data_IF_080552921411
#
_entry.id   IF_080552921411
#
_cell.length_a   1.000
_cell.length_b   1.000
_cell.length_c   1.000
_cell.angle_alpha   90.00
_cell.angle_beta   90.00
_cell.angle_gamma   90.00
#
_symmetry.space_group_name_H-M   'P 1'
#
loop_
_entity.id
_entity.type
_entity.pdbx_description
1 polymer ?
#
# COMPACT_ATOMS: atom_id res chain seq x y z
N UNK A 1 -34.13 -0.50 10.35
CA UNK A 1 -33.31 -1.94 10.80
C UNK A 1 -32.70 -1.71 11.57
N UNK A 2 -32.19 -2.47 12.67
CA UNK A 2 -31.08 -2.13 13.44
C UNK A 2 -29.62 -3.38 12.93
N UNK A 3 -29.04 -2.75 12.87
CA UNK A 3 -27.79 -3.44 12.75
C UNK A 3 -26.97 -4.16 13.81
N UNK A 4 -27.20 -5.54 13.78
CA UNK A 4 -26.79 -6.09 15.03
C UNK A 4 -25.16 -6.00 14.55
N UNK A 5 -23.93 -5.37 15.64
CA UNK A 5 -22.77 -5.38 15.56
C UNK A 5 -22.72 -6.46 16.19
N UNK A 6 -21.23 -7.28 15.36
CA UNK A 6 -21.02 -8.61 16.09
C UNK A 6 -20.75 -8.12 17.38
N UNK A 7 -20.55 -8.89 18.32
CA UNK A 7 -20.62 -8.68 19.65
C UNK A 7 -18.70 -9.01 19.90
N UNK A 8 -18.15 -8.55 19.91
CA UNK A 8 -16.84 -8.66 20.58
C UNK A 8 -16.24 -9.55 21.63
N UNK A 9 -16.57 -10.55 21.77
CA UNK A 9 -15.75 -11.33 22.70
C UNK A 9 -14.99 -10.19 23.93
N UNK A 10 -15.68 -10.07 25.02
CA UNK A 10 -15.37 -9.03 26.21
C UNK A 10 -13.80 -10.01 26.78
N UNK A 11 -12.30 -9.53 26.40
CA UNK A 11 -11.18 -9.81 26.67
C UNK A 11 -10.03 -9.74 25.90
N UNK A 12 -10.48 -9.80 24.38
CA UNK A 12 -9.06 -9.64 23.49
C UNK A 12 -8.58 -8.12 23.62
N UNK A 13 -7.03 -8.19 23.72
CA UNK A 13 -6.75 -6.71 23.59
C UNK A 13 -6.76 -6.59 22.13
N UNK A 14 -6.45 -5.48 21.50
CA UNK A 14 -6.53 -4.90 20.42
C UNK A 14 -5.31 -5.31 19.68
N UNK A 15 -5.08 -5.58 18.63
CA UNK A 15 -4.08 -6.27 18.23
C UNK A 15 -2.72 -4.79 17.38
N UNK A 16 -1.69 -5.16 17.76
CA UNK A 16 -0.79 -4.18 17.85
C UNK A 16 0.39 -4.74 17.12
N UNK A 17 1.39 -4.15 16.45
CA UNK A 17 3.07 -3.76 15.44
C UNK A 17 3.73 -5.11 16.56
N UNK A 18 3.98 -5.73 16.09
CA UNK A 18 4.63 -7.30 16.73
C UNK A 18 4.47 -8.00 17.22
N UNK A 19 2.94 -8.36 17.24
CA UNK A 19 1.97 -9.45 17.88
C UNK A 19 1.84 -10.66 16.51
N UNK A 20 2.09 -11.67 17.37
CA UNK A 20 2.33 -12.77 16.65
C UNK A 20 0.61 -13.60 16.60
N UNK A 21 0.16 -13.73 15.12
CA UNK A 21 -1.06 -13.74 14.74
C UNK A 21 -1.36 -15.03 13.80
N UNK A 22 -2.66 -15.99 13.65
CA UNK A 22 -2.84 -16.85 12.69
C UNK A 22 -4.16 -16.88 12.39
N UNK A 23 -3.77 -16.80 10.78
CA UNK A 23 -5.03 -16.59 9.85
C UNK A 23 -6.05 -17.48 10.10
N UNK A 24 -7.61 -17.20 10.88
CA UNK A 24 -8.32 -18.52 11.30
C UNK A 24 -8.23 -20.01 10.25
N UNK A 25 -9.19 -20.62 10.25
CA UNK A 25 -9.17 -21.22 8.98
C UNK A 25 -10.60 -20.68 8.49
N UNK A 26 -10.64 -21.33 6.81
CA UNK A 26 -11.72 -20.79 6.15
C UNK A 26 -13.11 -20.69 6.57
N UNK A 27 -13.56 -22.06 6.88
CA UNK A 27 -14.80 -21.72 7.55
C UNK A 27 -14.75 -20.68 8.72
N UNK A 28 -14.25 -20.53 9.57
CA UNK A 28 -14.61 -19.63 10.56
C UNK A 28 -14.50 -18.46 9.82
N UNK A 29 -13.41 -17.99 8.75
CA UNK A 29 -13.52 -16.28 8.08
C UNK A 29 -14.75 -16.55 7.42
N UNK A 30 -15.11 -17.39 6.30
CA UNK A 30 -16.47 -17.70 5.82
C UNK A 30 -17.41 -17.11 6.57
N UNK A 31 -17.70 -17.35 8.24
CA UNK A 31 -18.59 -17.39 8.93
C UNK A 31 -18.88 -15.77 9.43
N UNK A 32 -17.89 -14.87 9.10
CA UNK A 32 -17.80 -13.26 9.69
C UNK A 32 -18.06 -12.96 7.93
N UNK A 33 -18.33 -13.46 7.01
CA UNK A 33 -18.88 -12.75 5.62
C UNK A 33 -20.25 -12.45 5.52
N UNK A 34 -20.13 -11.44 4.74
CA UNK A 34 -21.73 -10.99 4.39
C UNK A 34 -21.99 -11.44 2.65
N UNK A 35 -23.43 -11.54 2.51
CA UNK A 35 -23.77 -12.12 1.18
C UNK A 35 -23.13 -11.73 0.02
N UNK A 36 -22.28 -10.27 0.12
CA UNK A 36 -21.24 -10.16 -0.73
C UNK A 36 -19.62 -10.56 -0.87
N UNK A 37 -19.65 -11.36 0.50
CA UNK A 37 -18.37 -12.26 0.97
C UNK A 37 -17.28 -11.29 1.39
N UNK A 38 -17.89 -9.82 2.21
CA UNK A 38 -17.29 -8.66 3.09
C UNK A 38 -17.28 -9.34 4.29
N UNK A 39 -16.36 -8.55 5.06
CA UNK A 39 -16.65 -8.10 6.61
C UNK A 39 -16.70 -6.65 6.70
N UNK A 40 -17.54 -5.92 6.91
CA UNK A 40 -17.92 -4.17 7.14
C UNK A 40 -16.95 -4.01 5.92
N UNK A 41 -18.01 -4.15 4.85
CA UNK A 41 -17.48 -3.84 3.39
C UNK A 41 -15.89 -4.00 2.38
N UNK A 42 -14.95 -4.73 3.14
CA UNK A 42 -14.07 -5.29 2.83
C UNK A 42 -14.02 -6.84 2.84
N UNK A 43 -13.73 -7.22 1.70
CA UNK A 43 -13.54 -8.63 0.98
C UNK A 43 -12.41 -9.64 1.39
N UNK A 44 -12.91 -10.70 1.57
CA UNK A 44 -11.69 -11.57 2.05
C UNK A 44 -11.88 -11.71 1.06
N UNK A 45 -10.60 -12.11 -0.09
CA UNK A 45 -10.09 -12.56 -1.44
C UNK A 45 -9.57 -13.77 -1.42
N UNK A 46 -9.86 -14.61 -2.84
CA UNK A 46 -8.91 -16.03 -3.06
C UNK A 46 -7.66 -15.85 -2.61
N UNK A 47 -6.97 -15.13 -3.16
CA UNK A 47 -5.25 -14.78 -2.54
C UNK A 47 -5.35 -14.84 -1.33
N UNK A 48 -5.99 -14.77 0.10
CA UNK A 48 -5.97 -14.72 1.19
C UNK A 48 -5.90 -16.49 1.46
N UNK A 49 -6.61 -17.20 0.44
CA UNK A 49 -7.58 -18.42 0.94
C UNK A 49 -5.90 -19.02 1.66
N UNK A 50 -4.64 -18.79 0.36
CA UNK A 50 -3.75 -19.52 1.04
C UNK A 50 -3.18 -19.38 2.25
N UNK A 51 -3.12 -18.39 2.80
CA UNK A 51 -2.76 -17.73 4.15
C UNK A 51 -3.49 -18.67 5.49
N UNK A 52 -4.42 -19.21 5.04
CA UNK A 52 -5.90 -19.44 6.84
C UNK A 52 -4.76 -20.70 7.12
N UNK A 53 -4.73 -20.74 8.38
CA UNK A 53 -3.63 -21.46 9.24
C UNK A 53 -2.34 -21.27 9.51
N UNK A 54 -1.96 -20.42 8.51
CA UNK A 54 -0.62 -19.59 8.56
C UNK A 54 -0.14 -18.83 9.61
N UNK A 55 0.87 -18.51 10.67
CA UNK A 55 1.19 -17.72 11.06
C UNK A 55 2.10 -16.42 10.78
N UNK A 56 1.59 -15.11 11.08
CA UNK A 56 2.32 -14.20 10.61
C UNK A 56 2.44 -13.36 12.13
N UNK A 57 3.59 -12.21 11.44
CA UNK A 57 3.46 -10.85 12.58
C UNK A 57 2.90 -9.67 12.13
N UNK A 58 2.12 -9.01 12.95
CA UNK A 58 1.66 -7.86 12.44
C UNK A 58 2.65 -6.78 12.02
N UNK A 59 2.73 -6.15 10.99
CA UNK A 59 3.15 -5.28 10.66
C UNK A 59 2.66 -3.88 11.25
N UNK A 60 1.81 -3.54 11.46
CA UNK A 60 0.99 -2.75 11.81
C UNK A 60 -0.50 -2.63 11.63
N UNK A 61 -1.27 -1.85 12.69
CA UNK A 61 -2.61 -1.65 12.66
C UNK A 61 -2.89 -0.74 11.17
N UNK A 62 -4.03 -1.05 10.59
CA UNK A 62 -4.34 -0.48 9.19
C UNK A 62 -5.43 1.03 9.91
N UNK A 63 -5.33 1.03 10.84
CA UNK A 63 -6.44 2.69 11.57
C UNK A 63 -6.55 3.80 10.51
N UNK A 64 -5.58 3.87 9.61
CA UNK A 64 -5.22 4.96 8.89
C UNK A 64 -5.13 4.54 7.66
N UNK A 65 -5.55 5.29 6.16
CA UNK A 65 -5.29 4.55 4.78
C UNK A 65 -5.19 5.49 3.84
N UNK A 66 -4.84 5.57 3.20
CA UNK A 66 -4.61 6.06 1.64
C UNK A 66 -5.97 6.16 0.53
N UNK A 67 -6.72 7.21 0.58
CA UNK A 67 -7.54 6.86 -0.57
C UNK A 67 -6.70 7.38 -1.98
N UNK A 68 -6.64 6.08 -2.39
CA UNK A 68 -6.33 6.08 -3.64
C UNK A 68 -7.15 6.37 -4.98
N UNK A 69 -8.28 6.12 -4.66
CA UNK A 69 -9.11 6.28 -5.33
C UNK A 69 -9.76 8.06 -6.04
N UNK A 70 -9.78 8.30 -4.56
CA UNK A 70 -10.33 9.96 -4.45
C UNK A 70 -8.92 11.00 -4.95
N UNK A 71 -8.06 10.48 -4.81
CA UNK A 71 -6.42 11.07 -4.55
C UNK A 71 -6.11 11.90 -3.52
N UNK A 72 -7.11 12.10 -2.49
CA UNK A 72 -7.45 12.41 -1.20
C UNK A 72 -6.03 12.46 -0.08
N UNK A 73 -4.98 11.63 -0.43
CA UNK A 73 -4.36 11.15 0.44
C UNK A 73 -4.49 10.14 1.51
N UNK A 74 -3.98 10.29 2.53
CA UNK A 74 -3.53 9.57 3.90
C UNK A 74 -5.08 10.25 4.77
N UNK A 75 -6.83 9.41 4.14
CA UNK A 75 -7.36 10.34 4.81
C UNK A 75 -8.82 9.58 4.96
N UNK A 76 -8.76 8.41 5.80
CA UNK A 76 -9.59 7.23 5.50
C UNK A 76 -9.13 6.71 6.36
N UNK A 77 -9.83 6.06 7.56
CA UNK A 77 -9.72 5.44 8.82
C UNK A 77 -10.69 4.18 8.98
N UNK A 78 -10.05 2.55 9.39
CA UNK A 78 -10.92 1.52 8.93
C UNK A 78 -10.66 1.01 10.26
N UNK A 79 -11.37 0.38 10.96
CA UNK A 79 -11.57 -0.08 12.26
C UNK A 79 -11.66 -1.36 12.19
N UNK A 80 -10.58 -1.92 13.29
CA UNK A 80 -10.42 -3.43 13.50
C UNK A 80 -9.22 -4.04 12.77
N UNK A 81 -8.69 -3.11 12.00
CA UNK A 81 -8.22 -3.90 10.66
C UNK A 81 -6.05 -3.41 11.00
N UNK A 82 -6.08 -4.49 10.39
CA UNK A 82 -3.96 -4.65 10.38
C UNK A 82 -3.51 -5.28 8.84
N UNK A 83 -2.59 -4.48 9.35
CA UNK A 83 -1.36 -5.09 7.61
C UNK A 83 -0.55 -6.47 8.63
N UNK A 84 -0.42 -7.55 8.01
CA UNK A 84 0.64 -7.97 8.55
C UNK A 84 2.08 -8.39 7.49
N UNK A 85 2.78 -8.76 7.76
CA UNK A 85 4.28 -8.48 7.36
C UNK A 85 4.25 -9.32 6.07
N UNK A 86 4.66 -8.63 4.83
CA UNK A 86 4.79 -8.86 3.62
C UNK A 86 3.38 -10.12 3.14
N UNK A 87 1.73 -9.96 3.37
CA UNK A 87 1.48 -10.34 3.11
C UNK A 87 0.27 -9.78 1.98
N UNK A 88 0.53 -10.03 0.41
CA UNK A 88 0.63 -9.19 -0.08
C UNK A 88 0.03 -10.06 -1.44
N UNK A 89 -0.86 -9.28 -2.15
CA UNK A 89 -1.60 -9.74 -3.04
C UNK A 89 -0.81 -10.50 -4.49
N UNK A 90 -0.88 -11.65 -4.95
CA UNK A 90 -0.14 -11.86 -6.08
C UNK A 90 -1.13 -11.57 -7.69
N UNK A 91 -2.42 -10.78 -7.52
CA UNK A 91 -3.11 -10.87 -8.72
C UNK A 91 -3.78 -12.07 -9.37
N UNK A 92 -3.70 -13.20 -8.56
CA UNK A 92 -3.90 -14.45 -9.22
C UNK A 92 -5.30 -14.62 -9.73
N UNK A 93 -6.52 -14.44 -8.84
CA UNK A 93 -7.78 -14.27 -8.86
C UNK A 93 -7.96 -12.60 -9.64
N UNK A 94 -7.91 -11.85 -9.79
CA UNK A 94 -7.75 -10.98 -10.12
C UNK A 94 -6.92 -10.82 -11.54
N UNK A 95 -7.23 -11.65 -12.93
CA UNK A 95 -6.68 -11.26 -13.52
C UNK A 95 -5.29 -11.03 -13.91
N UNK A 96 -4.71 -11.46 -13.10
CA UNK A 96 -3.26 -11.11 -12.90
C UNK A 96 -2.87 -9.90 -12.72
N UNK A 97 -3.31 -9.05 -12.01
CA UNK A 97 -3.22 -7.86 -11.44
C UNK A 97 -1.51 -7.10 -10.64
N UNK A 98 -1.00 -6.64 -11.09
CA UNK A 98 0.62 -6.76 -10.78
C UNK A 98 0.95 -5.58 -9.71
N UNK A 99 -0.61 -4.82 -8.92
CA UNK A 99 -0.50 -3.84 -8.05
C UNK A 99 0.96 -4.45 -6.40
N UNK A 100 0.86 -5.78 -5.97
CA UNK A 100 0.99 -6.20 -5.18
C UNK A 100 0.98 -5.75 -4.11
N UNK A 101 -0.49 -5.22 -3.63
CA UNK A 101 -1.10 -4.48 -2.51
C UNK A 101 -0.65 -5.32 -1.15
N UNK A 102 -0.38 -4.39 0.11
CA UNK A 102 -0.78 -5.40 1.17
C UNK A 102 -2.04 -5.51 1.27
N UNK A 103 -2.28 -6.34 1.76
CA UNK A 103 -3.51 -6.94 2.25
C UNK A 103 -3.70 -5.85 3.47
N UNK A 104 -5.40 -5.83 3.70
CA UNK A 104 -5.96 -5.37 5.03
C UNK A 104 -6.37 -6.59 5.65
N UNK A 105 -6.46 -7.17 7.22
CA UNK A 105 -6.99 -8.10 7.49
C UNK A 105 -7.81 -7.29 8.83
N UNK A 106 -8.95 -7.87 8.53
CA UNK A 106 -9.83 -7.85 9.91
C UNK A 106 -9.51 -8.48 10.86
N UNK A 107 -9.39 -7.63 12.30
CA UNK A 107 -8.86 -8.67 13.77
C UNK A 107 -9.73 -10.36 13.76
N UNK A 108 -11.03 -9.98 13.51
CA UNK A 108 -11.72 -10.95 13.37
C UNK A 108 -11.53 -12.17 12.51
N UNK A 109 -10.65 -12.07 11.38
CA UNK A 109 -10.20 -13.86 10.51
C UNK A 109 -9.28 -13.91 11.11
N UNK A 110 -8.30 -13.42 12.60
CA UNK A 110 -7.34 -13.18 13.48
C UNK A 110 -7.32 -14.28 14.23
N UNK A 111 -6.65 -14.80 14.84
CA UNK A 111 -6.34 -15.24 16.01
C UNK A 111 -4.97 -15.23 16.70
N UNK A 112 -4.72 -14.76 17.95
CA UNK A 112 -3.61 -14.41 18.86
C UNK A 112 -2.59 -16.44 18.89
N UNK A 113 -1.50 -15.76 18.31
CA UNK A 113 -0.13 -16.85 18.73
C UNK A 113 0.87 -16.40 19.14
N UNK A 114 0.45 -15.42 20.40
CA UNK A 114 2.00 -15.09 21.16
C UNK A 114 1.76 -16.40 22.30
N UNK A 115 3.40 -16.78 22.52
CA UNK A 115 3.59 -17.67 23.41
C UNK A 115 3.31 -19.18 22.83
N UNK A 116 3.03 -19.53 22.20
CA UNK A 116 2.88 -20.59 20.92
C UNK A 116 4.29 -20.76 20.79
N UNK A 117 4.75 -21.85 20.63
CA UNK A 117 6.07 -22.44 20.53
C UNK A 117 4.98 -23.30 18.58
N UNK A 118 5.69 -23.37 17.92
CA UNK A 118 5.30 -23.83 16.76
C UNK A 118 4.44 -24.72 16.84
N UNK A 119 3.33 -25.12 17.09
CA UNK A 119 2.66 -26.08 17.04
C UNK A 119 2.11 -26.53 16.42
N UNK A 120 2.54 -27.84 15.58
CA UNK A 120 2.06 -28.60 14.74
C UNK A 120 0.99 -28.24 14.01
N UNK A 121 0.91 -28.10 12.63
CA UNK A 121 -0.03 -27.59 11.77
C UNK A 121 -1.58 -28.18 12.73
N UNK A 122 -1.96 -27.34 13.10
CA UNK A 122 -3.77 -28.17 13.35
C UNK A 122 -4.33 -28.54 12.37
N UNK A 123 -4.35 -30.09 12.08
CA UNK A 123 -5.16 -30.83 11.25
C UNK A 123 -7.04 -30.74 11.87
N UNK A 124 -7.31 -29.76 11.98
CA UNK A 124 -8.82 -29.29 12.20
C UNK A 124 -9.53 -28.74 11.03
N UNK A 125 -10.43 -30.04 10.55
CA UNK A 125 -11.54 -29.70 9.60
C UNK A 125 -10.76 -29.64 8.12
N UNK A 126 -10.68 -30.53 7.36
CA UNK A 126 -10.31 -30.44 5.76
C UNK A 126 -11.58 -29.40 5.44
N UNK A 127 -11.95 -28.20 5.48
CA UNK A 127 -12.66 -27.02 5.23
C UNK A 127 -12.28 -27.23 3.90
N UNK A 128 -13.24 -27.74 2.92
CA UNK A 128 -13.41 -27.54 1.54
C UNK A 128 -13.18 -26.17 0.93
N UNK A 129 -11.23 -26.57 0.73
CA UNK A 129 -11.03 -25.55 0.19
C UNK A 129 -11.69 -25.16 -1.56
N UNK A 130 -11.84 -25.82 -1.94
CA UNK A 130 -12.36 -25.63 -3.14
C UNK A 130 -13.79 -25.59 -3.34
N UNK A 131 -14.99 -25.38 -2.48
CA UNK A 131 -15.95 -24.90 -2.38
C UNK A 131 -15.51 -23.80 -1.61
N UNK A 132 -14.86 -23.36 -0.69
CA UNK A 132 -14.44 -21.75 -0.39
C UNK A 132 -13.95 -21.00 -1.48
N UNK A 133 -13.16 -21.57 -2.23
CA UNK A 133 -12.50 -21.19 -3.27
C UNK A 133 -13.59 -20.40 -4.54
N UNK A 134 -14.63 -21.50 -4.60
CA UNK A 134 -15.34 -21.12 -5.97
C UNK A 134 -16.65 -19.80 -5.10
N UNK A 135 -16.42 -19.72 -3.63
CA UNK A 135 -17.40 -19.15 -3.49
C UNK A 135 -17.25 -17.76 -2.97
N UNK A 136 -15.47 -17.23 -2.94
CA UNK A 136 -14.96 -16.06 -2.83
C UNK A 136 -14.80 -15.61 -4.36
N UNK A 137 -14.79 -16.69 -5.38
CA UNK A 137 -14.08 -16.46 -6.72
C UNK A 137 -15.79 -15.80 -7.34
N UNK A 138 -16.70 -16.23 -6.49
CA UNK A 138 -17.98 -15.57 -7.05
C UNK A 138 -18.43 -13.84 -7.11
N UNK A 139 -17.78 -13.68 -5.68
CA UNK A 139 -17.67 -12.22 -5.26
C UNK A 139 -16.54 -11.48 -6.38
N UNK A 140 -15.61 -11.84 -6.36
CA UNK A 140 -14.24 -11.08 -7.52
C UNK A 140 -14.84 -10.77 -8.36
N UNK A 141 -15.40 -11.31 -9.40
CA UNK A 141 -15.89 -10.17 -10.59
C UNK A 141 -17.27 -10.05 -10.43
N UNK A 142 -17.35 -7.95 -10.53
CA UNK A 142 -18.29 -7.44 -10.76
C UNK A 142 -19.06 -7.07 -12.22
N UNK A 143 -18.15 -7.35 -13.33
CA UNK A 143 -18.71 -7.68 -14.62
C UNK A 143 -17.13 -8.42 -15.50
N UNK A 144 -17.72 -8.95 -16.75
CA UNK A 144 -16.79 -9.67 -17.54
C UNK A 144 -15.44 -8.79 -17.12
N UNK A 145 -15.15 -7.89 -16.77
CA UNK A 145 -13.67 -7.29 -16.85
C UNK A 145 -13.46 -6.50 -16.15
N UNK A 146 -14.50 -6.08 -15.00
CA UNK A 146 -14.43 -5.42 -13.48
C UNK A 146 -14.64 -6.28 -12.21
N UNK A 147 -13.22 -5.98 -11.64
CA UNK A 147 -13.19 -6.71 -10.06
C UNK A 147 -13.13 -6.41 -9.73
N UNK A 148 -13.56 -6.87 -7.91
CA UNK A 148 -13.57 -6.24 -7.13
C UNK A 148 -12.52 -6.57 -6.39
N UNK A 149 -12.03 -5.82 -5.54
CA UNK A 149 -10.60 -6.06 -4.71
C UNK A 149 -10.69 -5.01 -3.37
N UNK A 150 -10.40 -5.34 -2.28
CA UNK A 150 -9.88 -4.67 -1.15
C UNK A 150 -9.57 -3.06 -1.35
N UNK A 151 -8.73 -3.36 -2.54
CA UNK A 151 -8.18 -1.67 -2.57
C UNK A 151 -9.62 -0.62 -3.31
N UNK A 152 -9.94 -1.43 -4.37
CA UNK A 152 -11.34 -0.95 -4.99
C UNK A 152 -12.70 -0.45 -4.31
N UNK A 153 -12.63 -1.48 -2.68
CA UNK A 153 -13.50 -0.78 -1.67
C UNK A 153 -12.79 -0.29 -0.71
N UNK A 154 -12.25 0.05 -0.52
CA UNK A 154 -11.34 0.98 0.49
C UNK A 154 -12.30 2.30 0.89
N UNK A 155 -13.20 3.05 -0.13
CA UNK A 155 -14.38 3.63 0.29
C UNK A 155 -14.78 3.30 0.83
N UNK A 156 -15.48 2.48 0.75
CA UNK A 156 -17.02 1.43 1.49
C UNK A 156 -16.65 1.16 2.91
N UNK A 157 -14.81 0.26 2.73
CA UNK A 157 -14.82 -0.25 4.34
C UNK A 157 -14.21 0.79 5.32
N UNK A 158 -14.15 2.26 4.81
CA UNK A 158 -13.45 2.86 5.64
C UNK A 158 -14.36 4.15 5.30
N UNK A 159 -14.46 5.03 6.67
CA UNK A 159 -14.93 6.20 6.87
C UNK A 159 -14.09 7.74 6.51
N UNK A 160 -14.46 8.68 6.03
CA UNK A 160 -13.26 10.28 6.56
C UNK A 160 -12.58 10.23 7.75
N UNK A 161 -11.36 10.27 7.89
CA UNK A 161 -10.76 10.55 9.26
C UNK A 161 -10.77 11.71 9.12
N UNK A 162 -10.67 12.57 10.19
CA UNK A 162 -10.78 13.66 10.92
C UNK A 162 -9.46 14.24 11.93
N UNK A 163 -9.03 15.33 11.73
CA UNK A 163 -8.40 16.36 12.51
C UNK A 163 -7.07 15.18 12.90
N UNK A 164 -5.86 15.38 13.88
CA UNK A 164 -5.03 14.83 14.07
C UNK A 164 -4.89 13.74 15.45
N UNK A 165 -6.11 13.35 15.53
CA UNK A 165 -6.77 12.12 16.75
C UNK A 165 -5.84 10.77 16.08
N UNK A 166 -5.33 10.61 14.85
CA UNK A 166 -4.90 9.74 14.10
C UNK A 166 -3.54 9.35 15.01
N UNK A 167 -2.66 10.92 15.00
CA UNK A 167 -0.98 10.75 15.34
C UNK A 167 -1.27 10.28 17.11
N UNK A 168 -2.52 10.61 17.74
CA UNK A 168 -2.66 9.54 19.39
C UNK A 168 -2.63 8.59 19.19
N UNK A 169 -3.48 7.70 17.96
CA UNK A 169 -3.80 6.39 17.85
C UNK A 169 -2.61 5.89 17.13
N UNK A 170 -1.45 6.33 16.72
CA UNK A 170 -0.30 5.96 16.59
C UNK A 170 0.95 5.63 17.65
N UNK A 171 0.09 6.93 18.49
CA UNK A 171 1.57 6.46 19.91
C UNK A 171 0.63 5.99 20.50
N UNK A 172 -0.19 5.77 21.14
CA UNK A 172 -1.49 5.13 22.22
C UNK A 172 -1.50 3.38 21.82
N UNK A 173 -1.48 3.37 20.52
CA UNK A 173 -1.13 1.97 20.02
C UNK A 173 0.17 0.75 19.86
N UNK A 174 1.18 2.01 19.66
CA UNK A 174 2.43 1.80 19.67
C UNK A 174 2.92 1.36 18.23
N UNK A 175 1.93 1.50 17.52
CA UNK A 175 1.40 1.81 15.73
C UNK A 175 3.16 1.81 14.84
N UNK A 176 3.96 3.08 15.85
CA UNK A 176 4.68 3.84 14.45
C UNK A 176 5.85 3.73 15.57
N UNK A 177 7.14 3.15 15.52
CA UNK A 177 8.53 3.61 15.95
C UNK A 177 8.38 4.95 16.36
N UNK A 178 9.04 5.42 17.40
CA UNK A 178 9.40 7.06 17.87
C UNK A 178 10.03 7.25 17.24
N UNK A 179 11.21 7.15 16.50
CA UNK A 179 12.05 7.52 15.14
C UNK A 179 11.14 8.60 14.00
N UNK A 180 10.41 7.21 13.25
CA UNK A 180 9.39 7.45 12.38
C UNK A 180 8.74 8.66 12.64
N UNK A 181 8.21 8.26 14.03
CA UNK A 181 6.85 9.34 14.35
C UNK A 181 7.40 10.83 14.51
N UNK A 182 8.84 11.54 15.40
CA UNK A 182 9.54 12.46 15.08
C UNK A 182 9.69 12.48 13.49
N UNK A 183 9.89 11.72 12.71
CA UNK A 183 10.31 12.65 11.46
C UNK A 183 9.29 12.72 10.35
N UNK A 184 7.64 11.72 10.46
CA UNK A 184 6.82 12.37 10.06
C UNK A 184 5.94 13.96 10.39
N UNK A 185 6.28 13.92 11.84
CA UNK A 185 5.67 15.01 13.09
C UNK A 185 6.28 16.29 12.29
N UNK A 186 7.59 16.30 12.16
CA UNK A 186 8.63 17.27 11.94
C UNK A 186 8.36 17.21 10.48
N UNK A 187 8.42 16.71 9.44
CA UNK A 187 7.84 16.82 7.86
C UNK A 187 6.38 17.33 7.69
N UNK A 188 5.17 16.88 8.59
CA UNK A 188 3.85 17.08 8.74
C UNK A 188 4.11 19.04 9.50
N UNK A 189 4.53 19.06 10.20
CA UNK A 189 5.13 20.90 10.39
C UNK A 189 5.39 21.48 9.86
N UNK A 190 6.58 20.98 9.14
CA UNK A 190 7.42 21.60 8.35
C UNK A 190 6.46 22.34 6.99
N UNK A 191 5.36 21.47 6.37
CA UNK A 191 4.90 21.54 5.42
C UNK A 191 3.55 22.43 5.53
N UNK A 192 3.18 22.28 6.85
CA UNK A 192 2.19 23.28 7.54
C UNK A 192 2.57 24.44 7.38
N UNK A 193 4.11 24.86 7.74
CA UNK A 193 4.79 26.59 7.74
C UNK A 193 4.77 26.80 6.66
N UNK A 194 5.62 25.56 5.61
CA UNK A 194 5.44 26.32 4.04
C UNK A 194 4.13 26.74 3.41
N UNK A 195 3.20 26.09 3.44
CA UNK A 195 1.63 26.32 3.37
C UNK A 195 1.16 27.50 3.85
N UNK A 196 1.64 27.57 5.25
CA UNK A 196 1.06 29.14 6.16
C UNK A 196 1.73 30.17 6.08
N UNK A 197 3.17 30.09 5.35
CA UNK A 197 4.44 30.79 5.18
C UNK A 197 3.95 31.91 3.65
N UNK A 198 3.38 30.90 2.68
CA UNK A 198 3.45 31.51 1.27
C UNK A 198 1.93 32.26 1.49
N UNK A 199 0.86 31.95 1.75
CA UNK A 199 -0.10 32.80 1.94
C UNK A 199 -0.43 34.10 2.88
N UNK A 200 0.75 33.93 3.93
CA UNK A 200 0.97 34.92 5.49
C UNK A 200 1.52 35.62 5.73
N UNK A 201 3.12 35.42 4.78
CA UNK A 201 4.21 35.78 5.76
C UNK A 201 4.99 36.62 4.44
N UNK A 202 6.05 37.75 4.95
CA UNK A 202 6.53 38.57 3.62
C UNK A 202 7.51 37.43 3.29
N UNK A 203 8.16 37.75 1.86
CA UNK A 203 9.12 37.02 1.27
C UNK A 203 10.18 36.73 2.20
N UNK A 204 11.01 37.47 3.00
CA UNK A 204 12.11 36.98 4.08
C UNK A 204 11.71 36.11 5.20
N UNK A 205 10.55 36.07 5.27
CA UNK A 205 10.10 35.16 6.42
C UNK A 205 9.40 33.85 5.28
N UNK A 206 10.05 33.46 3.93
CA UNK A 206 9.34 32.38 3.40
C UNK A 206 10.16 31.55 2.99
N UNK A 207 10.53 30.13 3.53
CA UNK A 207 11.57 29.17 3.42
C UNK A 207 11.43 28.48 1.10
N UNK A 208 12.34 28.76 0.53
CA UNK A 208 12.00 28.68 -0.70
C UNK A 208 11.21 29.06 -1.33
N UNK A 209 10.22 30.19 -1.18
CA UNK A 209 8.80 30.69 -1.36
C UNK A 209 8.01 29.84 -0.35
N UNK A 210 8.20 29.60 0.04
CA UNK A 210 7.16 28.54 0.97
C UNK A 210 6.46 27.32 0.20
N UNK A 211 7.45 26.74 -0.57
CA UNK A 211 7.18 25.21 -1.30
C UNK A 211 7.52 24.03 -1.04
N UNK A 212 6.71 23.14 -1.25
CA UNK A 212 6.59 21.78 -0.35
C UNK A 212 8.62 21.49 -0.82
N UNK A 213 9.09 20.49 0.27
CA UNK A 213 10.80 20.16 0.31
C UNK A 213 10.25 18.87 0.63
N UNK A 214 11.18 17.75 -0.16
CA UNK A 214 12.32 18.07 -1.56
C UNK A 214 11.24 18.45 -2.76
N UNK A 215 11.91 19.71 -3.26
CA UNK A 215 10.74 19.99 -4.40
C UNK A 215 11.34 18.80 -5.49
N UNK A 216 9.83 18.07 -5.91
CA UNK A 216 10.32 17.01 -7.18
C UNK A 216 9.67 17.73 -8.26
N UNK A 217 9.23 18.97 -8.47
CA UNK A 217 8.90 19.71 -9.75
C UNK A 217 10.06 19.46 -10.95
N UNK A 218 9.51 18.92 -11.89
CA UNK A 218 10.23 19.10 -13.54
C UNK A 218 9.75 19.89 -13.92
N UNK A 219 10.13 20.67 -15.08
CA UNK A 219 9.80 21.91 -16.28
C UNK A 219 9.28 21.83 -17.19
N UNK A 220 8.84 20.13 -17.67
CA UNK A 220 8.53 19.66 -18.69
C UNK A 220 7.49 19.64 -19.25
N UNK A 221 6.81 20.16 -20.72
CA UNK A 221 5.65 19.87 -20.88
C UNK A 221 5.11 18.75 -21.57
N UNK A 222 6.10 18.08 -21.76
CA UNK A 222 6.67 16.51 -22.85
C UNK A 222 7.20 15.72 -21.95
N UNK A 223 7.20 14.83 -21.90
CA UNK A 223 8.17 13.94 -21.05
C UNK A 223 9.05 12.89 -21.56
N UNK A 224 10.29 12.70 -21.72
CA UNK A 224 10.87 11.59 -22.48
C UNK A 224 10.88 10.42 -22.22
N UNK A 225 10.71 9.11 -22.69
CA UNK A 225 10.91 8.14 -22.12
C UNK A 225 11.99 7.05 -22.48
N UNK A 226 12.39 6.28 -21.49
CA UNK A 226 13.97 5.14 -22.50
C UNK A 226 13.22 3.97 -21.75
N UNK A 227 13.74 3.13 -22.49
CA UNK A 227 13.13 1.99 -22.29
C UNK A 227 14.59 0.56 -22.12
N UNK A 228 14.65 0.50 -21.30
CA UNK A 228 16.10 -0.43 -20.55
C UNK A 228 15.28 -1.76 -21.06
N UNK A 229 13.98 -2.55 -20.71
CA UNK A 229 13.20 -3.95 -20.95
C UNK A 229 13.90 -4.56 -19.80
N UNK A 230 13.65 -4.28 -18.30
CA UNK A 230 14.28 -4.16 -16.80
C UNK A 230 13.38 -5.41 -16.64
N UNK A 231 14.05 -6.93 -16.20
CA UNK A 231 13.58 -8.13 -16.05
C UNK A 231 13.93 -8.04 -14.91
N UNK A 232 12.62 -8.74 -13.91
CA UNK A 232 13.00 -9.28 -12.84
C UNK A 232 14.36 -9.62 -11.96
N UNK A 233 14.56 -9.88 -11.35
CA UNK A 233 15.62 -10.17 -10.53
C UNK A 233 17.10 -9.26 -11.00
N UNK A 234 17.70 -8.42 -11.65
CA UNK A 234 18.23 -7.46 -12.61
C UNK A 234 18.37 -6.20 -10.92
N UNK A 235 19.89 -6.10 -10.77
CA UNK A 235 20.59 -5.26 -10.22
C UNK A 235 20.29 -3.50 -10.93
N UNK A 236 19.08 -2.62 -10.13
CA UNK A 236 19.43 -0.98 -10.96
C UNK A 236 19.39 -0.26 -9.89
N UNK A 237 20.49 0.50 -10.09
CA UNK A 237 20.24 1.93 -9.24
C UNK A 237 18.82 3.24 -9.52
N UNK A 238 18.72 3.62 -8.39
CA UNK A 238 17.60 4.89 -9.12
C UNK A 238 18.50 6.06 -9.00
N UNK A 239 18.37 6.87 -10.14
CA UNK A 239 18.90 7.64 -10.84
C UNK A 239 18.80 8.85 -9.68
N UNK A 240 19.84 9.55 -9.53
CA UNK A 240 19.78 10.93 -8.68
C UNK A 240 18.61 11.69 -8.70
N UNK A 241 17.94 12.54 -7.83
CA UNK A 241 16.63 13.31 -7.95
C UNK A 241 17.33 14.41 -8.41
N UNK A 242 17.95 14.92 -8.80
CA UNK A 242 18.45 15.89 -10.17
C UNK A 242 18.20 15.03 -11.27
N UNK A 243 18.74 14.18 -11.55
CA UNK A 243 18.21 13.34 -13.28
C UNK A 243 17.16 13.16 -13.50
N UNK A 244 16.28 12.55 -12.16
CA UNK A 244 14.84 12.30 -12.34
C UNK A 244 14.19 13.24 -12.38
N UNK A 245 14.25 14.83 -11.97
CA UNK A 245 13.85 16.04 -11.87
C UNK A 245 13.60 16.31 -13.79
N UNK A 246 14.77 16.16 -13.99
CA UNK A 246 14.94 16.55 -15.55
C UNK A 246 13.68 15.68 -16.68
N UNK A 247 13.75 14.97 -16.11
CA UNK A 247 12.35 13.97 -16.77
C UNK A 247 10.82 14.37 -16.63
N UNK A 248 10.89 14.98 -15.33
CA UNK A 248 9.25 15.27 -14.59
C UNK A 248 8.89 16.42 -15.64
N UNK A 249 7.18 16.64 -15.44
CA UNK A 249 6.56 17.62 -16.00
C UNK A 249 6.11 18.60 -14.54
N UNK A 250 5.86 19.66 -14.82
CA UNK A 250 5.72 20.87 -14.07
C UNK A 250 4.53 19.80 -12.46
N UNK A 251 4.11 18.81 -13.21
CA UNK A 251 2.79 18.25 -12.31
C UNK A 251 3.72 17.06 -11.80
N UNK A 252 5.12 16.59 -11.49
CA UNK A 252 5.85 15.75 -10.95
C UNK A 252 5.13 14.87 -11.66
N UNK A 253 4.74 14.58 -12.78
CA UNK A 253 4.84 13.65 -13.36
C UNK A 253 5.54 12.77 -14.87
N UNK A 254 6.03 11.96 -14.73
CA UNK A 254 6.56 10.79 -16.24
C UNK A 254 5.67 9.98 -16.68
N UNK A 255 5.16 10.42 -18.15
CA UNK A 255 4.61 9.49 -18.87
C UNK A 255 2.86 8.79 -17.73
N UNK A 256 2.32 9.94 -17.17
CA UNK A 256 1.21 9.94 -16.60
C UNK A 256 1.59 9.26 -14.80
N UNK A 257 2.30 8.60 -14.76
CA UNK A 257 3.28 8.09 -13.25
C UNK A 257 3.40 9.60 -12.52
N UNK A 258 3.50 9.30 -11.15
CA UNK A 258 3.64 10.79 -10.63
C UNK A 258 4.85 10.28 -9.84
N UNK A 259 5.85 10.77 -9.57
CA UNK A 259 7.49 11.20 -8.51
C UNK A 259 7.07 11.93 -7.46
N UNK A 260 6.28 11.23 -6.01
CA UNK A 260 6.12 11.55 -5.62
C UNK A 260 7.62 11.83 -4.24
N UNK A 261 7.43 12.84 -3.13
CA UNK A 261 8.52 12.81 -2.26
C UNK A 261 8.77 12.27 -1.65
N UNK A 262 7.77 11.00 -1.71
CA UNK A 262 8.59 9.55 -0.79
C UNK A 262 9.61 8.91 -0.98
N UNK A 263 10.03 8.97 -2.85
CA UNK A 263 10.62 8.63 -3.42
C UNK A 263 12.18 8.70 -3.80
N UNK A 264 12.32 10.11 -3.45
CA UNK A 264 13.34 10.59 -2.94
C UNK A 264 14.39 9.99 -2.13
N UNK A 265 14.16 9.54 -0.82
CA UNK A 265 15.09 8.62 -0.48
C UNK A 265 15.67 7.15 -0.62
N UNK A 266 15.08 6.95 -2.09
CA UNK A 266 15.32 5.78 -3.27
C UNK A 266 16.23 6.21 -4.31
N UNK A 267 16.90 7.54 -4.33
CA UNK A 267 17.73 8.29 -5.15
C UNK A 267 18.80 7.94 -4.84
N UNK A 268 19.56 7.02 -6.01
CA UNK A 268 21.32 6.82 -5.77
C UNK A 268 21.65 5.49 -4.92
N UNK A 269 20.69 4.89 -4.77
CA UNK A 269 20.44 3.15 -4.01
C UNK A 269 20.05 2.05 -4.99
N UNK A 270 20.56 1.17 -5.05
CA UNK A 270 20.33 0.22 -5.99
C UNK A 270 19.41 -1.18 -5.02
N UNK A 271 18.87 -1.50 -5.90
CA UNK A 271 17.79 -2.48 -5.52
C UNK A 271 17.53 -3.54 -6.81
N UNK A 272 16.82 -5.16 -6.30
CA UNK A 272 16.50 -5.67 -7.10
C UNK A 272 15.49 -5.48 -7.81
N UNK A 273 15.50 -5.55 -9.03
CA UNK A 273 13.92 -5.40 -9.67
C UNK A 273 12.91 -6.75 -9.41
N UNK A 274 11.73 -6.56 -8.60
CA UNK A 274 11.14 -7.32 -8.14
C UNK A 274 9.76 -7.45 -8.79
N UNK A 275 9.23 -7.08 -10.24
CA UNK A 275 7.97 -7.09 -10.70
C UNK A 275 7.99 -5.72 -11.86
N UNK A 276 7.65 -6.84 -13.40
CA UNK A 276 7.03 -5.24 -14.20
C UNK A 276 5.56 -5.03 -14.22
N UNK A 277 5.45 -4.57 -14.18
CA UNK A 277 3.84 -3.80 -13.78
C UNK A 277 3.52 -3.64 -15.55
N UNK A 278 2.74 -4.41 -15.99
CA UNK A 278 2.22 -4.48 -17.08
C UNK A 278 0.55 -4.49 -17.01
N UNK A 279 0.06 -4.77 -16.36
CA UNK A 279 -1.32 -4.92 -15.79
C UNK A 279 -1.34 -4.57 -14.54
N UNK A 280 -2.82 -3.40 -14.08
CA UNK A 280 -3.42 -3.15 -12.94
C UNK A 280 -4.90 -2.72 -12.87
N UNK A 281 -5.61 -3.10 -11.72
CA UNK A 281 -7.13 -2.58 -12.00
C UNK A 281 -6.94 -1.37 -11.60
N UNK A 282 -7.67 -0.55 -12.20
CA UNK A 282 -8.38 0.74 -11.97
C UNK A 282 -8.97 1.12 -10.33
N UNK A 283 -8.49 1.45 -9.42
CA UNK A 283 -9.27 1.06 -8.65
C UNK A 283 -10.51 1.85 -8.10
N UNK A 284 -10.77 2.77 -9.29
CA UNK A 284 -12.07 3.63 -9.00
C UNK A 284 -13.42 2.77 -10.07
N UNK A 285 -12.98 2.12 -10.68
CA UNK A 285 -13.50 1.55 -11.63
C UNK A 285 -13.67 -0.05 -11.66
N UNK A 286 -12.60 -0.99 -11.24
CA UNK A 286 -12.59 -2.39 -10.88
C UNK A 286 -11.42 -2.95 -12.32
N UNK A 287 -11.90 -1.91 -13.56
CA UNK A 287 -11.39 -2.40 -14.90
C UNK A 287 -9.95 -2.86 -14.80
N UNK A 288 -9.75 -3.85 -15.50
CA UNK A 288 -8.61 -3.94 -15.57
C UNK A 288 -7.57 -2.81 -17.10
N UNK A 289 -6.22 -2.30 -16.66
CA UNK A 289 -5.69 -1.45 -17.24
C UNK A 289 -4.73 -1.89 -17.63
N UNK A 290 -4.00 -1.88 -18.67
CA UNK A 290 -2.60 -2.20 -19.32
C UNK A 290 -2.01 -0.54 -19.89
N UNK A 291 -1.13 -0.37 -19.31
CA UNK A 291 -0.47 1.01 -19.30
C UNK A 291 0.28 0.80 -20.60
N UNK A 292 0.68 2.20 -21.13
CA UNK A 292 1.21 1.95 -22.51
C UNK A 292 3.11 1.94 -22.22
N UNK A 293 3.32 2.30 -20.97
CA UNK A 293 4.31 2.85 -20.08
C UNK A 293 4.08 1.55 -19.46
N UNK A 294 4.99 0.89 -19.73
CA UNK A 294 5.80 -0.33 -18.41
C UNK A 294 6.12 0.61 -16.94
N UNK A 295 5.65 0.07 -15.91
CA UNK A 295 5.97 0.60 -14.21
C UNK A 295 7.44 -0.46 -14.01
N UNK A 296 7.83 -0.03 -12.88
CA UNK A 296 8.89 -1.32 -12.38
C UNK A 296 9.06 -0.69 -10.73
N UNK A 297 8.49 -2.02 -10.01
CA UNK A 297 8.57 -2.37 -8.49
C UNK A 297 9.98 -3.01 -8.37
N UNK A 298 10.64 -2.16 -7.37
CA UNK A 298 11.83 -2.71 -7.03
C UNK A 298 11.36 -3.17 -5.64
N UNK A 299 12.14 -4.48 -5.25
CA UNK A 299 12.17 -5.05 -4.08
C UNK A 299 12.42 -3.77 -2.64
N UNK A 300 11.34 -4.30 -1.75
CA UNK A 300 11.78 -3.23 -0.19
C UNK A 300 11.49 -1.61 -0.88
N UNK A 301 11.17 -1.23 -2.06
CA UNK A 301 10.66 0.17 -2.32
C UNK A 301 8.99 0.60 -2.27
N UNK A 302 8.69 0.71 -1.18
CA UNK A 302 7.01 0.53 -0.53
C UNK A 302 7.21 2.80 -0.10
N UNK A 303 5.91 2.60 -0.08
CA UNK A 303 5.67 4.25 0.84
C UNK A 303 5.61 4.20 2.24
N UNK A 304 6.25 4.97 2.82
CA UNK A 304 6.31 4.11 4.42
C UNK A 304 5.74 5.66 5.53
N UNK A 305 5.18 6.68 4.39
CA UNK A 305 4.08 7.84 4.86
C UNK A 305 4.88 8.63 5.26
N UNK A 306 6.23 9.06 5.17
CA UNK A 306 6.55 10.52 6.20
C UNK A 306 6.09 11.67 5.82
N UNK A 307 5.45 11.36 4.22
CA UNK A 307 4.65 12.79 3.74
C UNK A 307 3.47 12.36 3.79
N UNK A 308 2.57 11.37 3.93
CA UNK A 308 1.49 10.77 4.17
C UNK A 308 0.44 10.40 5.29
N UNK A 309 0.92 11.12 6.46
CA UNK A 309 0.65 11.26 7.72
C UNK A 309 1.23 9.47 8.27
N UNK A 310 1.97 9.24 8.15
CA UNK A 310 2.41 7.73 8.43
C UNK A 310 1.59 6.61 8.28
N UNK A 311 0.53 6.59 6.93
CA UNK A 311 0.05 5.80 6.66
C UNK A 311 0.62 4.43 6.65
N UNK A 312 0.79 3.18 7.18
CA UNK A 312 1.03 1.74 7.27
C UNK A 312 0.58 1.32 5.80
N UNK A 313 0.15 1.49 4.63
CA UNK A 313 0.02 0.90 3.73
C UNK A 313 0.74 0.21 2.84
N UNK A 314 2.21 0.73 2.98
CA UNK A 314 2.77 0.18 2.43
C UNK A 314 2.76 -0.36 0.75
N UNK A 315 1.97 0.66 0.01
CA UNK A 315 1.52 0.49 -1.44
C UNK A 315 3.57 -0.06 -1.78
N UNK A 316 3.50 -0.41 -3.11
CA UNK A 316 4.62 -0.68 -3.95
C UNK A 316 5.07 0.82 -4.48
N UNK A 317 6.04 1.43 -4.69
CA UNK A 317 6.49 2.35 -5.50
C UNK A 317 6.92 1.79 -6.95
N UNK A 318 6.08 2.31 -7.68
CA UNK A 318 6.19 2.39 -9.25
C UNK A 318 7.60 3.05 -9.99
N UNK A 319 7.98 2.92 -10.56
CA UNK A 319 9.30 3.78 -10.92
C UNK A 319 9.26 3.40 -12.78
N UNK A 320 9.60 4.60 -13.66
CA UNK A 320 9.75 4.56 -14.88
C UNK A 320 10.95 3.72 -14.81
N UNK A 321 11.72 3.10 -15.85
CA UNK A 321 12.89 2.76 -16.39
C UNK A 321 13.81 3.57 -16.67
N UNK A 322 13.29 4.80 -17.21
CA UNK A 322 14.53 5.94 -17.35
C UNK A 322 14.54 6.96 -16.12
N UNK A 323 13.98 6.47 -15.03
CA UNK A 323 14.34 6.84 -13.65
C UNK A 323 15.46 5.54 -12.86
N UNK A 324 15.86 4.66 -13.86
CA UNK A 324 16.56 3.94 -13.32
C UNK A 324 17.70 3.46 -13.92
N UNK A 325 19.07 2.79 -13.19
CA UNK A 325 20.30 2.93 -14.16
C UNK A 325 20.71 1.13 -14.20
N UNK A 326 20.63 0.51 -15.29
CA UNK A 326 21.29 -1.14 -14.63
C UNK A 326 22.72 -1.05 -14.13
N UNK A 327 23.18 -1.87 -13.09
CA UNK A 327 24.30 -1.81 -12.66
C UNK A 327 24.94 -3.29 -12.90
N UNK A 328 26.15 -3.06 -13.37
CA UNK A 328 27.06 -4.30 -14.24
C UNK A 328 26.43 -4.19 -15.32
N UNK A 329 26.02 -3.42 -16.59
CA UNK A 329 26.15 -3.53 -17.64
C UNK A 329 27.66 -3.74 -18.29
N UNK A 330 28.47 -3.54 -19.08
CA UNK A 330 29.40 -3.70 -19.46
C UNK A 330 29.11 -2.63 -20.88
N UNK A 331 29.98 -1.82 -20.64
CA UNK A 331 29.80 -0.46 -22.50
C UNK A 331 30.14 -1.34 -23.47
N UNK A 332 28.61 -1.40 -24.10
CA UNK A 332 28.78 -1.93 -25.20
C UNK A 332 29.35 -0.88 -26.27
N UNK A 333 30.62 -1.37 -26.37
CA UNK A 333 31.16 -0.90 -27.36
C UNK A 333 30.90 -0.61 -28.75
N UNK A 334 30.82 0.65 -29.21
CA UNK A 334 30.49 0.92 -30.55
C UNK A 334 31.09 0.14 -31.69
N UNK A 335 31.02 -0.29 -32.62
CA UNK A 335 31.32 -0.08 -33.72
C UNK A 335 32.38 0.66 -33.95
#
# INVERSE_FOLDING_TARGET
MTQTQPVKAAGSRSLRRGDRVRVRPIGDVLATLDADGDNGGLPFMPEMLPMCGQTFEVAARADKTCDTINLTGCSREMDDTVHLVEARCDGSAHGGCDAGCLFFFKEEWLESANGENEREPHTGVQDDQEAALATLESHTMSGPTTYRCQATQVPEASRPMEGIGHFVKDISRRNVPLPVLRRGLRNAAFDRYQAISRGRLPAWARIRGGEELPDVRGTLKKTPTELLDLMPGELVEVKSLEEIRATLSVNQRNRNLWFDREMVKYCGRQFRVLKRVERLLDEKTGEMLEPKTVSIILDGAVCVGDFHKLCPRQDYTFFREIWLRRVGAPAVGTP
#
